data_IF_242897461377
#
_entry.id   IF_242897461377
#
_cell.length_a   1.000
_cell.length_b   1.000
_cell.length_c   1.000
_cell.angle_alpha   90.00
_cell.angle_beta   90.00
_cell.angle_gamma   90.00
#
_symmetry.space_group_name_H-M   'P 1'
#
loop_
_entity.id
_entity.type
_entity.pdbx_description
1 polymer ?
#
# COMPACT_ATOMS: atom_id res chain seq x y z
N UNK A 1 55.48 -37.33 -29.75
CA UNK A 1 54.52 -38.73 -29.55
C UNK A 1 53.73 -39.31 -29.12
N UNK A 2 52.30 -38.97 -29.80
CA UNK A 2 50.97 -39.44 -29.42
C UNK A 2 51.26 -40.84 -29.53
N UNK A 3 49.79 -41.35 -29.26
CA UNK A 3 48.42 -41.18 -28.86
C UNK A 3 48.06 -42.31 -27.60
N UNK A 4 46.79 -42.42 -27.18
CA UNK A 4 45.77 -43.55 -26.62
C UNK A 4 45.62 -43.83 -25.49
N UNK A 5 44.20 -43.67 -25.28
CA UNK A 5 43.31 -44.20 -25.00
C UNK A 5 42.14 -43.49 -25.01
N UNK A 6 40.96 -43.33 -25.79
CA UNK A 6 39.70 -42.92 -26.09
C UNK A 6 38.59 -43.91 -26.17
N UNK A 7 37.51 -43.39 -25.19
CA UNK A 7 36.44 -43.62 -26.37
C UNK A 7 35.51 -45.18 -25.43
N UNK A 8 34.36 -45.43 -25.21
CA UNK A 8 33.47 -44.70 -25.63
C UNK A 8 32.29 -44.66 -24.91
N UNK A 9 31.44 -43.07 -25.70
CA UNK A 9 30.50 -42.65 -25.04
C UNK A 9 28.98 -43.44 -25.60
N UNK A 10 27.99 -42.66 -24.45
CA UNK A 10 26.37 -42.99 -24.63
C UNK A 10 25.70 -41.91 -23.61
N UNK A 11 25.45 -40.64 -24.48
CA UNK A 11 24.04 -40.47 -24.92
C UNK A 11 22.93 -40.85 -24.31
N UNK A 12 22.37 -39.72 -23.77
CA UNK A 12 20.87 -38.93 -23.12
C UNK A 12 21.05 -37.73 -23.24
N UNK A 13 20.94 -36.81 -23.62
CA UNK A 13 20.22 -36.33 -24.73
C UNK A 13 18.70 -36.64 -24.35
N UNK A 14 18.08 -35.65 -23.97
CA UNK A 14 16.86 -34.87 -24.79
C UNK A 14 16.53 -33.81 -23.68
N UNK A 15 15.76 -32.92 -23.39
CA UNK A 15 15.36 -31.79 -23.80
C UNK A 15 15.53 -30.12 -22.80
N UNK A 16 16.29 -29.18 -23.41
CA UNK A 16 15.65 -28.07 -24.36
C UNK A 16 14.27 -27.87 -24.25
N UNK A 17 13.67 -27.00 -23.38
CA UNK A 17 12.64 -26.18 -22.99
C UNK A 17 12.69 -24.46 -22.96
N UNK A 18 13.59 -24.49 -24.39
CA UNK A 18 13.63 -22.94 -24.55
C UNK A 18 12.88 -22.76 -25.55
N UNK A 19 11.70 -22.41 -25.24
CA UNK A 19 10.14 -22.25 -25.81
C UNK A 19 9.08 -20.81 -25.52
N UNK A 20 9.36 -19.77 -26.05
CA UNK A 20 8.26 -18.82 -26.48
C UNK A 20 8.65 -17.35 -25.85
N UNK A 21 8.86 -16.27 -26.67
CA UNK A 21 8.46 -15.28 -26.24
C UNK A 21 6.91 -15.10 -25.88
N UNK A 22 6.39 -14.10 -25.21
CA UNK A 22 6.09 -13.21 -25.02
C UNK A 22 6.57 -11.44 -24.64
N UNK A 23 6.76 -10.93 -25.98
CA UNK A 23 7.13 -9.50 -25.65
C UNK A 23 5.65 -8.67 -25.46
N UNK A 24 5.30 -8.56 -24.13
CA UNK A 24 4.68 -7.13 -23.47
C UNK A 24 5.68 -6.18 -22.72
N UNK A 25 5.78 -5.25 -23.32
CA UNK A 25 6.00 -4.46 -23.09
C UNK A 25 5.41 -3.72 -21.90
N UNK A 26 6.41 -3.53 -20.85
CA UNK A 26 6.31 -3.12 -19.20
C UNK A 26 6.95 -2.03 -19.11
N UNK A 27 7.14 -1.08 -19.19
CA UNK A 27 8.24 -0.19 -18.38
C UNK A 27 8.47 -0.30 -17.07
N UNK A 28 9.77 -0.44 -16.85
CA UNK A 28 10.31 -0.59 -15.95
C UNK A 28 9.39 -0.33 -14.27
N UNK A 29 9.95 -1.78 -13.11
CA UNK A 29 9.72 -1.27 -12.01
C UNK A 29 10.64 -2.62 -12.06
N UNK A 30 11.65 -2.36 -10.96
CA UNK A 30 12.78 -3.57 -10.29
C UNK A 30 12.31 -4.27 -9.52
N UNK A 31 11.14 -4.98 -9.87
CA UNK A 31 10.51 -6.30 -8.81
C UNK A 31 11.71 -6.96 -8.88
N UNK A 32 11.91 -7.51 -7.31
CA UNK A 32 12.34 -8.09 -6.81
C UNK A 32 11.64 -9.28 -6.53
N UNK A 33 11.65 -10.02 -7.41
CA UNK A 33 11.05 -11.25 -7.88
C UNK A 33 11.80 -12.57 -6.52
N UNK A 34 10.80 -12.21 -5.28
CA UNK A 34 10.92 -12.84 -4.18
C UNK A 34 10.28 -14.43 -4.85
N UNK A 35 10.84 -15.41 -5.32
CA UNK A 35 9.89 -17.05 -5.45
C UNK A 35 9.54 -17.43 -3.83
N UNK A 36 8.55 -17.37 -3.21
CA UNK A 36 7.98 -17.82 -2.71
C UNK A 36 7.41 -19.48 -2.94
N UNK A 37 8.62 -20.16 -1.94
CA UNK A 37 7.97 -21.38 -2.64
C UNK A 37 6.97 -21.80 -1.20
N UNK A 38 5.43 -22.57 -1.34
CA UNK A 38 5.20 -22.89 -0.52
C UNK A 38 5.61 -23.86 0.55
N UNK A 39 5.93 -23.64 2.04
CA UNK A 39 6.14 -23.68 2.85
C UNK A 39 5.49 -24.86 3.00
N UNK A 40 6.06 -26.35 3.11
CA UNK A 40 5.59 -27.47 3.48
C UNK A 40 5.59 -27.82 4.90
N UNK A 41 5.72 -27.30 5.46
CA UNK A 41 6.12 -27.37 7.13
C UNK A 41 4.55 -27.67 7.43
N UNK A 42 4.16 -28.82 7.94
CA UNK A 42 2.98 -28.83 8.55
C UNK A 42 3.44 -28.34 10.06
N UNK A 43 1.60 -27.77 10.53
CA UNK A 43 1.39 -26.64 11.06
C UNK A 43 1.89 -27.17 12.64
N UNK A 44 2.88 -26.89 13.46
CA UNK A 44 3.43 -26.75 14.62
C UNK A 44 2.31 -25.07 15.05
N UNK A 45 1.09 -25.03 15.19
CA UNK A 45 -0.02 -23.77 14.83
C UNK A 45 0.77 -22.33 15.66
N UNK A 46 0.66 -21.40 14.91
CA UNK A 46 1.68 -20.21 15.09
C UNK A 46 1.19 -20.06 16.67
N UNK A 47 2.17 -19.32 17.48
CA UNK A 47 1.37 -19.25 18.89
C UNK A 47 0.34 -18.31 18.67
N UNK A 48 -0.50 -18.34 19.91
CA UNK A 48 -1.15 -16.92 20.14
C UNK A 48 -1.06 -15.42 19.98
N UNK A 49 0.36 -15.34 20.62
CA UNK A 49 0.99 -13.77 20.13
C UNK A 49 1.12 -13.50 19.18
N UNK A 50 1.97 -14.99 18.05
CA UNK A 50 2.31 -14.51 16.70
C UNK A 50 1.23 -14.55 15.71
N UNK A 51 -0.45 -15.17 15.67
CA UNK A 51 -1.57 -14.54 15.36
C UNK A 51 -2.28 -13.32 15.66
N UNK A 52 -1.86 -13.08 16.89
CA UNK A 52 -2.52 -11.82 17.18
C UNK A 52 -1.49 -10.41 16.64
N UNK A 53 -0.04 -10.85 16.71
CA UNK A 53 0.64 -9.96 16.05
C UNK A 53 0.36 -9.69 14.36
N UNK A 54 -0.22 -10.91 13.64
CA UNK A 54 -0.56 -11.20 12.51
C UNK A 54 -1.61 -10.18 12.07
N UNK A 55 -2.65 -10.30 12.68
CA UNK A 55 -3.83 -9.79 12.62
C UNK A 55 -3.67 -8.66 12.87
N UNK A 56 -2.60 -7.92 13.73
CA UNK A 56 -3.21 -5.96 14.13
C UNK A 56 -1.91 -6.00 12.79
N UNK A 57 -1.12 -6.50 12.22
CA UNK A 57 -0.63 -6.19 11.15
C UNK A 57 -1.84 -6.01 9.69
N UNK A 58 -2.09 -7.23 9.62
CA UNK A 58 -3.64 -6.81 8.38
C UNK A 58 -4.16 -5.63 8.47
N UNK A 59 -4.85 -5.59 10.28
CA UNK A 59 -5.80 -4.70 10.09
C UNK A 59 -5.11 -3.26 10.01
N UNK A 60 -4.04 -3.00 10.20
CA UNK A 60 -3.35 -1.64 10.13
C UNK A 60 -3.30 -1.85 8.08
N UNK A 61 -2.87 -2.43 7.72
CA UNK A 61 -2.03 -2.89 6.28
C UNK A 61 -3.88 -2.43 6.01
N UNK A 62 -5.58 -2.87 5.70
CA UNK A 62 -6.31 -2.78 5.60
C UNK A 62 -6.54 -1.10 5.80
N UNK A 63 -6.22 -0.42 6.93
CA UNK A 63 -6.47 0.71 7.89
C UNK A 63 -5.69 1.56 6.45
N UNK A 64 -4.66 1.05 6.41
CA UNK A 64 -3.60 2.24 5.21
C UNK A 64 -3.91 2.44 3.74
N UNK A 65 -4.74 1.00 3.47
CA UNK A 65 -5.33 0.79 2.33
C UNK A 65 -6.54 1.58 1.75
N UNK A 66 -7.40 1.70 2.93
CA UNK A 66 -8.57 2.51 3.03
C UNK A 66 -8.00 4.02 3.04
N UNK A 67 -7.27 4.48 4.09
CA UNK A 67 -7.04 5.81 4.10
C UNK A 67 -6.31 6.35 2.52
N UNK A 68 -5.32 5.33 1.85
CA UNK A 68 -5.05 5.79 0.30
C UNK A 68 -6.29 6.03 -0.08
N UNK A 69 -6.77 5.29 -0.29
CA UNK A 69 -8.35 5.06 -1.55
C UNK A 69 -8.89 6.44 -1.13
N UNK A 70 -9.65 7.13 0.13
CA UNK A 70 -9.82 8.15 0.49
C UNK A 70 -8.91 9.48 0.10
N UNK A 71 -7.76 8.99 0.50
CA UNK A 71 -6.89 10.35 -0.03
C UNK A 71 -7.06 10.36 -1.56
N UNK A 72 -6.83 9.33 -2.13
CA UNK A 72 -7.25 9.62 -4.27
C UNK A 72 -8.53 9.64 -4.27
N UNK A 73 -9.88 9.71 -3.79
CA UNK A 73 -10.70 10.38 -4.20
C UNK A 73 -11.26 11.67 -3.90
N UNK A 74 -10.22 11.83 -2.67
CA UNK A 74 -9.72 13.68 -2.13
C UNK A 74 -8.92 14.35 -3.10
N UNK A 75 -7.91 13.54 -3.28
CA UNK A 75 -7.25 14.57 -4.28
C UNK A 75 -6.87 13.96 -5.52
N UNK A 76 -7.33 14.37 -6.63
CA UNK A 76 -7.11 13.20 -7.74
C UNK A 76 -5.65 13.51 -8.48
N UNK A 77 -5.03 14.47 -8.39
CA UNK A 77 -4.05 14.96 -8.57
C UNK A 77 -2.74 13.97 -8.52
N UNK A 78 -3.27 13.60 -7.01
CA UNK A 78 -2.40 12.33 -6.12
C UNK A 78 -2.28 10.88 -6.43
N UNK A 79 -3.48 10.91 -7.48
CA UNK A 79 -3.59 9.74 -7.72
C UNK A 79 -2.63 8.38 -8.08
N UNK A 80 -1.68 8.92 -8.95
CA UNK A 80 -0.39 8.35 -9.36
C UNK A 80 0.37 7.91 -8.07
N UNK A 81 0.68 8.62 -7.02
CA UNK A 81 1.63 8.50 -5.80
C UNK A 81 0.10 7.22 -4.61
N UNK A 82 -0.98 7.51 -4.67
CA UNK A 82 -1.30 6.83 -3.84
C UNK A 82 -2.16 5.42 -4.49
N UNK A 83 -2.51 5.16 -5.63
CA UNK A 83 -2.69 4.13 -6.19
C UNK A 83 -1.99 2.95 -5.78
N UNK A 84 -0.27 2.76 -6.24
CA UNK A 84 0.43 2.02 -6.19
C UNK A 84 0.81 1.95 -4.38
N UNK A 85 0.79 2.73 -3.72
CA UNK A 85 0.78 2.44 -2.39
C UNK A 85 -0.51 1.88 -1.50
N UNK A 86 -1.54 2.12 -1.98
CA UNK A 86 -2.59 1.25 -1.60
C UNK A 86 -2.33 -0.57 -1.99
N UNK A 87 -1.79 -0.47 -3.52
CA UNK A 87 -2.03 -1.59 -3.84
C UNK A 87 -0.75 -2.66 -2.98
N UNK A 88 0.02 -1.87 -2.59
CA UNK A 88 1.36 -2.78 -1.84
C UNK A 88 0.45 -3.05 -0.27
N UNK A 89 -0.45 -2.30 0.12
CA UNK A 89 -0.97 -2.77 1.50
C UNK A 89 -1.73 -3.80 1.27
N UNK A 90 -2.45 -3.63 0.56
CA UNK A 90 -3.42 -4.94 -0.40
C UNK A 90 -2.78 -6.36 -0.48
N UNK A 91 -1.73 -6.15 -1.26
CA UNK A 91 -0.27 -6.97 -1.74
C UNK A 91 0.28 -7.30 -0.07
N UNK A 92 0.26 -6.67 0.63
CA UNK A 92 0.59 -7.35 2.25
C UNK A 92 -0.27 -8.12 3.17
N UNK A 93 -1.79 -7.43 3.15
CA UNK A 93 -2.77 -8.27 3.47
C UNK A 93 -2.81 -9.71 2.97
N UNK A 94 -2.84 -9.66 1.42
CA UNK A 94 -3.08 -10.88 0.71
C UNK A 94 -1.69 -12.10 1.38
N UNK A 95 -0.72 -11.37 1.39
CA UNK A 95 0.54 -12.49 1.91
C UNK A 95 0.41 -12.73 3.72
N UNK A 96 -0.02 -11.91 4.01
CA UNK A 96 -0.27 -12.15 5.68
C UNK A 96 -1.25 -12.78 6.08
N UNK A 97 -2.10 -12.93 5.38
CA UNK A 97 -3.58 -14.40 5.38
C UNK A 97 -3.13 -15.26 4.63
N UNK A 98 -2.48 -15.54 3.20
CA UNK A 98 -1.58 -16.70 3.12
C UNK A 98 -1.16 -17.62 4.10
N UNK A 99 0.27 -16.78 4.66
CA UNK A 99 0.86 -17.05 5.89
C UNK A 99 0.40 -17.29 7.03
N UNK A 100 -0.84 -16.78 7.33
CA UNK A 100 -1.53 -16.55 8.62
C UNK A 100 -2.88 -16.84 8.55
N UNK A 101 -3.63 -17.94 7.69
CA UNK A 101 -5.07 -17.85 7.92
C UNK A 101 -6.10 -18.32 8.86
N UNK A 102 -5.56 -18.22 9.86
CA UNK A 102 -6.12 -18.22 11.40
C UNK A 102 -6.41 -16.77 11.99
N UNK A 103 -5.64 -15.34 11.15
CA UNK A 103 -5.65 -14.34 11.64
C UNK A 103 -6.81 -13.58 10.79
N UNK A 104 -6.97 -14.50 9.68
CA UNK A 104 -8.05 -13.87 8.91
C UNK A 104 -9.58 -14.39 9.02
N UNK A 105 -9.31 -15.54 9.55
CA UNK A 105 -10.55 -16.29 9.93
C UNK A 105 -11.40 -15.43 10.92
N UNK A 106 -11.11 -14.19 11.69
CA UNK A 106 -12.29 -13.64 12.63
C UNK A 106 -12.83 -11.95 11.92
N UNK A 107 -11.68 -12.04 10.40
CA UNK A 107 -12.40 -10.53 9.87
C UNK A 107 -13.99 -10.77 9.85
N UNK A 108 -14.59 -9.99 9.95
CA UNK A 108 -16.26 -9.93 9.49
C UNK A 108 -16.24 -9.84 8.08
N UNK A 109 -16.73 -11.07 7.51
CA UNK A 109 -17.07 -10.56 5.55
C UNK A 109 -17.67 -9.72 5.46
N UNK A 110 -17.50 -8.56 5.05
CA UNK A 110 -18.33 -7.45 4.80
C UNK A 110 -19.48 -7.75 4.23
N UNK A 111 -20.83 -8.04 5.03
CA UNK A 111 -22.35 -8.48 4.51
C UNK A 111 -22.21 -7.79 3.16
N UNK A 112 -22.39 -8.51 2.19
CA UNK A 112 -23.44 -8.39 0.61
C UNK A 112 -24.85 -8.62 1.04
N UNK A 113 -25.50 -8.11 2.20
CA UNK A 113 -27.23 -8.44 1.97
C UNK A 113 -27.40 -6.90 1.57
N UNK A 114 -27.93 -7.64 -0.02
CA UNK A 114 -29.13 -6.39 -0.51
C UNK A 114 -30.14 -6.39 0.17
N UNK A 115 -30.28 -4.70 0.40
CA UNK A 115 -31.46 -4.24 0.84
C UNK A 115 -32.33 -3.92 -0.13
N UNK A 116 -33.29 -4.69 -0.92
CA UNK A 116 -34.17 -4.16 -2.13
C UNK A 116 -35.01 -3.07 -1.15
N UNK A 117 -34.90 -1.90 -1.74
CA UNK A 117 -35.70 -0.85 -1.87
C UNK A 117 -37.72 -1.52 -1.80
N UNK A 118 -37.97 -1.84 -1.30
CA UNK A 118 -39.91 -1.93 -0.71
C UNK A 118 -40.28 -0.37 -0.31
N UNK A 119 -40.95 0.31 -1.84
CA UNK A 119 -41.40 1.23 -2.30
C UNK A 119 -43.28 1.17 -1.63
N UNK A 120 -43.24 2.20 -0.69
CA UNK A 120 -44.84 2.38 -0.75
C UNK A 120 -44.81 4.31 -0.20
N UNK A 121 -45.18 5.18 -0.71
CA UNK A 121 -45.43 6.31 -0.25
C UNK A 121 -46.41 6.73 0.75
N UNK A 122 -47.48 7.96 0.89
CA UNK A 122 -46.88 9.01 0.62
C UNK A 122 -46.40 10.74 1.78
N UNK A 123 -45.93 11.60 1.28
CA UNK A 123 -46.73 13.04 1.54
C UNK A 123 -46.08 13.81 3.03
N UNK A 124 -45.15 14.61 2.54
CA UNK A 124 -44.61 15.88 3.37
C UNK A 124 -43.93 16.42 2.65
N UNK A 125 -44.63 18.21 2.53
CA UNK A 125 -43.90 18.63 1.73
C UNK A 125 -42.59 19.74 2.69
N UNK A 126 -41.52 19.52 2.62
CA UNK A 126 -40.27 20.73 3.12
C UNK A 126 -38.61 19.68 3.28
N UNK A 127 -38.08 20.54 3.07
CA UNK A 127 -37.88 21.50 1.47
C UNK A 127 -36.10 20.71 0.81
N UNK A 128 -36.10 20.29 -0.32
CA UNK A 128 -34.89 20.34 -0.65
C UNK A 128 -33.68 20.97 -0.51
N UNK A 129 -32.84 20.44 0.91
CA UNK A 129 -31.94 20.74 1.18
C UNK A 129 -30.82 20.12 0.03
N UNK A 130 -30.44 20.95 -0.79
CA UNK A 130 -29.32 20.64 -1.87
C UNK A 130 -28.35 19.96 -1.33
N UNK A 131 -28.47 18.56 -1.80
CA UNK A 131 -26.88 17.85 -0.73
C UNK A 131 -25.58 18.70 -1.60
N UNK A 132 -25.24 19.31 -0.71
CA UNK A 132 -24.01 19.82 -1.12
C UNK A 132 -23.00 18.96 -1.78
N UNK A 133 -22.58 18.98 -2.98
CA UNK A 133 -21.77 18.36 -3.59
C UNK A 133 -20.48 18.21 -2.30
N UNK A 134 -19.65 17.67 -2.16
CA UNK A 134 -18.55 17.93 -1.18
C UNK A 134 -17.52 18.44 -2.03
N UNK A 135 -17.47 19.81 -1.83
CA UNK A 135 -16.36 20.60 -3.03
C UNK A 135 -15.07 19.83 -2.52
N UNK A 136 -14.67 18.95 -3.52
CA UNK A 136 -13.34 18.39 -3.48
C UNK A 136 -12.58 19.34 -3.07
N UNK A 137 -11.95 19.56 -1.94
CA UNK A 137 -10.74 20.36 -1.73
C UNK A 137 -9.38 19.90 -2.46
N UNK A 138 -9.43 20.20 -3.59
CA UNK A 138 -7.37 20.23 -3.97
C UNK A 138 -6.51 21.27 -3.81
N UNK A 139 -6.22 21.81 -3.13
CA UNK A 139 -6.04 23.32 -2.84
C UNK A 139 -4.66 22.89 -1.92
N UNK A 140 -3.20 23.38 -3.03
CA UNK A 140 -1.95 22.68 -2.05
C UNK A 140 -1.83 22.50 -0.45
N UNK A 141 -2.42 23.38 0.29
CA UNK A 141 -3.01 22.90 1.72
C UNK A 141 -3.36 22.09 1.99
N UNK A 142 -4.37 21.54 1.43
CA UNK A 142 -5.19 20.65 1.76
C UNK A 142 -4.51 19.11 1.37
N UNK A 143 -3.61 19.23 -0.19
CA UNK A 143 -3.03 18.39 -0.13
C UNK A 143 -1.56 17.85 1.00
N UNK A 144 -0.86 18.90 1.16
CA UNK A 144 0.06 19.03 2.14
C UNK A 144 -0.22 18.50 3.36
N UNK A 145 -1.97 18.97 3.80
CA UNK A 145 -2.41 18.53 5.07
C UNK A 145 -3.02 16.78 5.20
N UNK A 146 -2.95 16.70 4.08
CA UNK A 146 -3.36 14.96 3.64
C UNK A 146 -1.61 13.97 3.61
N UNK A 147 -0.88 14.45 2.97
CA UNK A 147 0.38 13.67 3.12
C UNK A 147 0.71 13.97 3.99
N UNK A 148 0.61 14.74 5.16
CA UNK A 148 1.45 14.87 6.55
C UNK A 148 0.75 14.10 7.32
N UNK A 149 -0.80 13.60 7.07
CA UNK A 149 -1.78 12.58 7.83
C UNK A 149 -1.08 11.13 7.65
N UNK A 150 -1.11 10.86 6.13
CA UNK A 150 -0.53 9.45 5.92
C UNK A 150 0.65 9.26 6.51
N UNK A 151 1.87 10.05 6.32
CA UNK A 151 2.86 10.15 6.27
C UNK A 151 2.90 9.29 8.07
N UNK A 152 2.63 9.92 9.07
CA UNK A 152 2.17 9.90 10.41
C UNK A 152 1.46 8.25 10.60
N UNK A 153 0.29 8.21 9.84
CA UNK A 153 -0.48 6.82 9.75
C UNK A 153 0.83 6.10 9.28
N UNK A 154 1.69 5.89 8.31
CA UNK A 154 2.27 5.01 7.47
C UNK A 154 3.82 4.84 8.88
N UNK A 155 4.37 5.76 9.71
CA UNK A 155 5.47 5.98 10.46
C UNK A 155 5.10 5.37 11.85
N UNK A 156 3.99 5.07 11.88
CA UNK A 156 3.25 4.51 13.27
C UNK A 156 3.11 3.48 12.98
N UNK A 157 2.62 2.80 11.92
CA UNK A 157 2.44 1.61 11.25
C UNK A 157 3.77 0.44 11.38
N UNK A 158 4.92 1.40 10.49
CA UNK A 158 5.58 0.97 10.37
C UNK A 158 7.02 0.93 11.53
N UNK A 159 6.58 1.48 13.12
CA UNK A 159 7.20 1.37 14.28
C UNK A 159 6.61 0.37 14.46
N UNK A 160 5.32 -0.05 14.14
CA UNK A 160 4.32 -1.25 15.24
C UNK A 160 4.58 -2.29 14.15
N UNK A 161 5.71 -2.53 13.26
CA UNK A 161 5.90 -3.54 12.42
C UNK A 161 7.62 -4.16 12.57
N UNK A 162 8.16 -3.02 13.39
CA UNK A 162 9.36 -3.14 13.70
C UNK A 162 9.17 -4.03 15.31
N UNK A 163 8.36 -3.55 15.65
CA UNK A 163 8.03 -3.70 17.05
C UNK A 163 7.61 -5.10 17.25
N UNK A 164 7.11 -5.69 16.37
CA UNK A 164 6.24 -6.87 16.21
C UNK A 164 7.09 -7.81 15.72
N UNK A 165 8.18 -6.92 14.69
CA UNK A 165 9.20 -8.38 13.89
C UNK A 165 10.32 -8.54 15.37
N UNK A 166 10.83 -7.76 16.40
CA UNK A 166 11.74 -7.77 17.71
C UNK A 166 11.41 -9.24 18.40
N UNK A 167 9.54 -9.21 18.48
CA UNK A 167 9.15 -10.00 19.58
C UNK A 167 8.17 -11.31 19.40
N UNK A 168 7.95 -11.39 17.63
CA UNK A 168 7.58 -12.64 16.86
C UNK A 168 8.80 -13.89 16.41
N UNK A 169 8.46 -14.84 16.46
CA UNK A 169 9.49 -15.59 15.56
C UNK A 169 9.11 -16.42 14.71
N UNK A 170 10.10 -17.25 14.01
CA UNK A 170 9.76 -18.02 13.16
C UNK A 170 9.87 -17.26 11.24
N UNK A 171 8.83 -17.85 11.00
CA UNK A 171 8.46 -16.91 9.41
C UNK A 171 7.81 -15.84 9.76
N UNK A 172 7.06 -15.46 10.53
CA UNK A 172 6.49 -14.40 10.57
C UNK A 172 7.16 -13.25 10.74
N UNK A 173 8.27 -13.30 11.66
CA UNK A 173 9.46 -12.03 11.88
C UNK A 173 9.85 -11.30 10.49
N UNK A 174 10.86 -12.58 9.27
CA UNK A 174 11.25 -11.95 8.32
C UNK A 174 10.25 -11.40 7.65
N UNK A 175 9.15 -11.32 7.48
CA UNK A 175 7.66 -11.12 7.02
C UNK A 175 7.33 -9.63 7.65
N UNK A 176 8.02 -9.78 8.52
CA UNK A 176 6.85 -8.28 9.70
C UNK A 176 8.49 -7.09 9.29
N UNK A 177 9.82 -7.53 8.90
CA UNK A 177 10.91 -7.12 8.66
C UNK A 177 11.07 -6.57 7.53
N UNK A 178 10.18 -7.18 6.74
CA UNK A 178 10.24 -6.71 5.16
C UNK A 178 9.17 -5.64 4.87
N UNK A 179 7.61 -5.93 5.72
CA UNK A 179 6.66 -4.55 5.92
C UNK A 179 7.62 -3.42 6.42
N UNK A 180 8.23 -3.38 7.54
CA UNK A 180 8.84 -2.52 8.36
C UNK A 180 10.07 -1.73 7.28
N UNK A 181 10.76 -2.72 6.48
CA UNK A 181 11.71 -1.90 5.51
C UNK A 181 10.91 -1.03 4.30
N UNK A 182 9.43 -2.01 3.84
CA UNK A 182 8.49 -1.13 2.82
C UNK A 182 8.31 0.27 3.20
N UNK A 183 7.70 0.27 4.57
CA UNK A 183 6.89 1.55 4.94
C UNK A 183 8.09 2.15 5.73
N UNK A 184 9.22 2.29 5.04
CA UNK A 184 10.60 3.56 5.81
C UNK A 184 10.72 3.92 4.02
N UNK A 185 10.51 3.17 3.50
CA UNK A 185 10.13 3.54 2.20
C UNK A 185 9.75 4.34 1.93
N UNK A 186 8.19 3.86 1.89
CA UNK A 186 7.07 4.78 1.50
C UNK A 186 6.99 6.18 2.13
N UNK A 187 7.54 6.10 3.63
CA UNK A 187 7.49 7.40 4.16
C UNK A 187 8.64 8.39 3.77
N UNK A 188 9.83 7.62 3.04
CA UNK A 188 10.66 8.85 2.41
C UNK A 188 10.54 8.84 1.25
N UNK A 189 9.28 8.51 0.44
CA UNK A 189 8.65 8.38 -0.74
C UNK A 189 7.88 10.00 -0.50
N UNK A 190 6.63 9.58 0.58
CA UNK A 190 6.07 11.18 1.11
C UNK A 190 6.44 12.45 1.42
N UNK A 191 7.90 11.83 2.47
CA UNK A 191 8.52 13.05 2.65
C UNK A 191 9.16 13.93 0.90
N UNK A 192 9.53 13.34 -0.05
CA UNK A 192 9.92 13.66 -1.50
C UNK A 192 8.98 14.40 -1.97
N UNK A 193 7.42 14.14 -1.87
CA UNK A 193 6.14 14.35 -2.43
C UNK A 193 6.22 15.82 -1.86
N UNK A 194 5.95 15.95 -0.55
CA UNK A 194 5.63 16.76 0.70
C UNK A 194 6.23 18.14 0.16
N UNK A 195 7.75 17.97 0.11
CA UNK A 195 8.49 18.79 -0.52
C UNK A 195 8.63 19.74 -1.02
N UNK A 196 7.78 18.70 -2.49
CA UNK A 196 7.64 19.37 -3.84
C UNK A 196 6.79 20.23 -3.88
N UNK A 197 5.24 19.78 -2.79
CA UNK A 197 3.74 20.51 -2.72
C UNK A 197 4.74 21.83 -1.96
N UNK A 198 5.18 21.56 -0.94
CA UNK A 198 5.75 23.18 -0.54
C UNK A 198 6.75 23.75 -1.41
N UNK A 199 7.19 23.30 -2.37
CA UNK A 199 8.25 24.31 -3.39
C UNK A 199 7.39 24.99 -4.30
N UNK A 200 6.33 24.37 -4.71
CA UNK A 200 5.20 24.98 -5.69
C UNK A 200 4.78 26.06 -5.01
N UNK A 201 4.71 26.26 -3.64
CA UNK A 201 4.06 27.44 -3.25
C UNK A 201 4.69 29.18 -3.11
N UNK A 202 4.31 29.43 -4.15
CA UNK A 202 5.21 31.18 -4.13
C UNK A 202 4.94 31.13 -2.66
N UNK A 203 6.25 31.66 -2.21
CA UNK A 203 6.04 32.80 -0.42
C UNK A 203 4.73 33.73 -0.57
N UNK A 204 3.97 33.50 -0.12
CA UNK A 204 2.99 34.56 -0.16
C UNK A 204 3.62 35.81 0.23
N UNK A 205 3.92 36.73 -0.60
CA UNK A 205 4.30 38.48 -0.23
C UNK A 205 3.04 38.87 0.80
N UNK A 206 4.05 38.75 2.00
CA UNK A 206 2.84 40.15 2.46
C UNK A 206 2.89 41.47 1.93
N UNK A 207 1.96 42.08 1.47
CA UNK A 207 2.02 42.94 0.57
C UNK A 207 0.41 43.08 1.44
N UNK A 208 0.09 44.47 2.36
CA UNK A 208 0.42 45.54 1.95
C UNK A 208 -0.50 46.62 2.68
N UNK A 209 0.15 47.54 3.79
CA UNK A 209 -0.23 48.38 3.65
C UNK A 209 0.88 49.47 4.78
N UNK A 210 1.41 50.58 4.21
CA UNK A 210 1.00 51.46 3.43
C UNK A 210 1.92 52.90 3.18
N UNK A 211 1.77 53.13 1.39
CA UNK A 211 2.08 54.34 1.15
C UNK A 211 1.09 55.38 1.41
N UNK A 212 1.16 56.27 2.12
CA UNK A 212 0.94 57.39 1.28
C UNK A 212 1.86 58.74 1.35
N UNK A 213 2.80 59.73 1.04
CA UNK A 213 3.11 61.23 1.53
C UNK A 213 4.34 61.30 1.18
N UNK A 214 4.47 62.26 -0.46
CA UNK A 214 5.72 62.59 -0.65
C UNK A 214 4.99 64.06 -0.91
N UNK A 215 6.50 65.15 -0.71
CA UNK A 215 5.92 66.66 -1.19
C UNK A 215 5.14 67.65 -0.33
N UNK A 216 6.05 67.90 0.24
CA UNK A 216 5.44 69.55 0.68
C UNK A 216 7.08 70.56 1.13
#
# INVERSE_FOLDING_TARGET
>A
MDPALRIPVSRRRILLGLGGLVLADAVGVAGCTTTVSPSTASNGGLSAPDTAAARGAIDRAMTLAAAYRTAAERHPSLRPLFDPLRAHHEVAVSTLGAQVPAAVATIPAAGVTGSTPAASAPAGPTPAGAAATPVVDDSPPARAATLASLRASESGATAAARTDSLRVSGVLAPLLASLHAAGVAQVELLDLYSAQVGAGQPAATAGSVGGVGSVG
#
